data_IF_225229782738
#
_entry.id   IF_225229782738
#
_cell.length_a   1.000
_cell.length_b   1.000
_cell.length_c   1.000
_cell.angle_alpha   90.00
_cell.angle_beta   90.00
_cell.angle_gamma   90.00
#
_symmetry.space_group_name_H-M   'P 1'
#
loop_
_entity.id
_entity.type
_entity.pdbx_description
1 polymer ?
2 polymer ?
3 water ?
#
loop_
_entity_poly.entity_id
_entity_poly.type
_entity_poly.pdbx_seq_one_letter_code
_entity_poly.pdbx_strand_id
2 'polydeoxyribonucleotide' '(DT)(DC)(DT)(DT)(DC)(DC)' ?
#
# COMPACT_ATOMS: atom_id res chain seq x y z
N UNK A 6 -13.87 0.03 14.31
CA UNK A 6 -13.11 -1.20 14.50
C UNK A 6 -11.76 -1.14 13.79
N UNK A 7 -11.63 -0.22 12.83
CA UNK A 7 -10.41 -0.15 12.03
C UNK A 7 -10.40 1.12 11.18
N UNK A 8 -9.25 1.79 11.10
CA UNK A 8 -9.12 2.98 10.27
C UNK A 8 -7.87 2.87 9.41
N UNK A 9 -7.86 3.61 8.31
CA UNK A 9 -6.68 3.66 7.46
C UNK A 9 -6.54 5.05 6.86
N UNK A 10 -5.30 5.39 6.51
CA UNK A 10 -5.02 6.65 5.83
C UNK A 10 -3.79 6.46 4.96
N UNK A 11 -3.92 6.76 3.67
CA UNK A 11 -2.75 6.80 2.80
C UNK A 11 -2.00 8.09 3.12
N UNK A 12 -0.83 7.96 3.74
CA UNK A 12 -0.07 9.14 4.11
C UNK A 12 0.84 9.60 2.98
N UNK A 13 1.28 8.67 2.13
CA UNK A 13 2.13 9.01 1.00
C UNK A 13 1.88 7.97 -0.09
N UNK A 14 1.74 8.43 -1.33
CA UNK A 14 1.67 7.52 -2.47
C UNK A 14 3.07 7.40 -3.06
N UNK A 15 3.57 6.17 -3.19
CA UNK A 15 4.94 6.00 -3.67
C UNK A 15 5.00 5.53 -5.12
N UNK A 16 4.16 4.57 -5.50
CA UNK A 16 4.28 4.00 -6.84
C UNK A 16 3.01 3.25 -7.19
N UNK A 17 2.54 3.40 -8.43
CA UNK A 17 1.49 2.54 -8.95
C UNK A 17 2.12 1.48 -9.85
N UNK A 18 1.73 0.22 -9.65
CA UNK A 18 2.30 -0.91 -10.37
C UNK A 18 1.47 -1.32 -11.59
N UNK A 19 0.17 -1.10 -11.55
CA UNK A 19 -0.71 -1.40 -12.67
C UNK A 19 -2.10 -0.85 -12.36
N UNK A 20 -2.93 -0.81 -13.39
CA UNK A 20 -4.31 -0.39 -13.28
C UNK A 20 -5.13 -1.30 -14.18
N UNK A 21 -6.37 -1.59 -13.78
CA UNK A 21 -7.19 -2.50 -14.58
C UNK A 21 -8.35 -1.75 -15.22
N UNK A 22 -9.19 -2.50 -15.94
CA UNK A 22 -10.25 -1.89 -16.74
C UNK A 22 -11.30 -1.18 -15.88
N UNK A 23 -11.41 -1.52 -14.60
CA UNK A 23 -12.34 -0.86 -13.70
C UNK A 23 -11.72 0.36 -13.02
N UNK A 24 -10.49 0.71 -13.36
CA UNK A 24 -9.84 1.83 -12.73
C UNK A 24 -9.17 1.51 -11.41
N UNK A 25 -9.26 0.28 -10.94
CA UNK A 25 -8.56 -0.08 -9.72
C UNK A 25 -7.07 -0.17 -9.99
N UNK A 26 -6.26 0.20 -9.00
CA UNK A 26 -4.82 0.23 -9.14
C UNK A 26 -4.18 -0.66 -8.09
N UNK A 27 -3.02 -1.22 -8.43
CA UNK A 27 -2.13 -1.85 -7.46
C UNK A 27 -1.03 -0.84 -7.13
N UNK A 28 -0.90 -0.50 -5.85
CA UNK A 28 -0.06 0.61 -5.43
C UNK A 28 0.85 0.21 -4.29
N UNK A 29 2.01 0.85 -4.23
CA UNK A 29 2.85 0.85 -3.04
C UNK A 29 2.69 2.22 -2.40
N UNK A 30 2.17 2.24 -1.18
CA UNK A 30 1.93 3.46 -0.42
C UNK A 30 2.53 3.33 0.97
N UNK A 31 2.65 4.46 1.66
CA UNK A 31 2.85 4.46 3.10
C UNK A 31 1.49 4.71 3.73
N UNK A 32 1.01 3.74 4.50
CA UNK A 32 -0.36 3.74 5.00
C UNK A 32 -0.34 3.63 6.51
N UNK A 33 -1.09 4.50 7.18
CA UNK A 33 -1.27 4.41 8.62
C UNK A 33 -2.55 3.62 8.92
N UNK A 34 -2.41 2.54 9.68
CA UNK A 34 -3.55 1.74 10.11
C UNK A 34 -3.79 1.97 11.60
N UNK A 35 -5.04 2.26 11.95
CA UNK A 35 -5.43 2.49 13.34
C UNK A 35 -4.53 3.52 14.02
N UNK A 36 -4.12 4.53 13.26
CA UNK A 36 -3.33 5.62 13.79
C UNK A 36 -1.88 5.30 14.06
N UNK A 37 -1.43 4.11 13.69
CA UNK A 37 -0.04 3.75 13.88
C UNK A 37 0.83 4.48 12.86
N UNK A 38 2.13 4.63 13.12
CA UNK A 38 3.02 5.21 12.12
C UNK A 38 2.85 4.49 10.79
N UNK A 39 2.96 5.24 9.70
CA UNK A 39 2.69 4.68 8.38
C UNK A 39 3.71 3.61 8.02
N UNK A 40 3.25 2.58 7.32
CA UNK A 40 4.09 1.47 6.89
C UNK A 40 3.93 1.26 5.39
N UNK A 41 4.94 0.65 4.79
CA UNK A 41 4.82 0.23 3.40
C UNK A 41 3.61 -0.68 3.24
N UNK A 42 2.86 -0.47 2.17
CA UNK A 42 1.62 -1.22 1.97
C UNK A 42 1.46 -1.44 0.47
N UNK A 43 1.32 -2.70 0.06
CA UNK A 43 1.18 -3.06 -1.35
C UNK A 43 -0.22 -3.65 -1.51
N UNK A 44 -1.07 -2.98 -2.29
CA UNK A 44 -2.50 -3.25 -2.17
C UNK A 44 -3.23 -2.70 -3.38
N UNK A 45 -4.39 -3.30 -3.68
CA UNK A 45 -5.28 -2.78 -4.70
C UNK A 45 -6.24 -1.73 -4.13
N UNK A 46 -6.49 -0.68 -4.92
CA UNK A 46 -7.31 0.46 -4.50
C UNK A 46 -8.33 0.83 -5.57
N UNK A 47 -9.51 1.27 -5.12
CA UNK A 47 -10.51 1.82 -6.03
C UNK A 47 -10.03 3.17 -6.58
N UNK A 48 -10.65 3.65 -7.67
CA UNK A 48 -10.19 4.91 -8.27
C UNK A 48 -10.11 6.08 -7.31
N UNK A 49 -11.04 6.21 -6.37
CA UNK A 49 -10.99 7.30 -5.41
C UNK A 49 -10.37 6.88 -4.08
N UNK A 50 -9.80 5.67 -4.01
CA UNK A 50 -9.06 5.17 -2.86
C UNK A 50 -9.92 5.04 -1.60
N UNK A 51 -11.25 5.04 -1.73
CA UNK A 51 -12.09 4.80 -0.57
C UNK A 51 -12.42 3.33 -0.37
N UNK A 52 -12.07 2.47 -1.32
CA UNK A 52 -12.21 1.04 -1.14
C UNK A 52 -10.86 0.40 -1.41
N UNK A 53 -10.51 -0.58 -0.60
CA UNK A 53 -9.24 -1.25 -0.79
C UNK A 53 -9.49 -2.74 -0.98
N UNK A 54 -8.58 -3.37 -1.71
CA UNK A 54 -8.62 -4.79 -1.92
C UNK A 54 -7.56 -5.50 -1.11
N UNK A 55 -7.16 -6.67 -1.60
CA UNK A 55 -6.19 -7.50 -0.91
C UNK A 55 -4.79 -6.92 -1.04
N UNK A 56 -3.98 -7.15 -0.01
CA UNK A 56 -2.63 -6.63 -0.04
C UNK A 56 -1.89 -7.00 1.22
N UNK A 57 -0.68 -6.49 1.32
CA UNK A 57 0.21 -6.81 2.43
C UNK A 57 0.81 -5.52 2.96
N UNK A 58 0.98 -5.45 4.27
CA UNK A 58 1.72 -4.37 4.91
C UNK A 58 3.07 -4.90 5.34
N UNK A 59 4.12 -4.11 5.13
CA UNK A 59 5.48 -4.50 5.46
C UNK A 59 6.14 -3.44 6.32
N UNK A 60 6.84 -3.88 7.36
CA UNK A 60 7.68 -2.95 8.10
C UNK A 60 8.81 -2.44 7.21
N UNK A 61 9.45 -1.35 7.64
CA UNK A 61 10.58 -0.84 6.87
C UNK A 61 11.65 -1.91 6.73
N UNK A 62 11.90 -2.67 7.80
CA UNK A 62 12.91 -3.71 7.79
C UNK A 62 12.56 -4.83 6.81
N UNK A 63 11.28 -5.23 6.78
CA UNK A 63 10.84 -6.26 5.84
C UNK A 63 10.96 -5.77 4.40
N UNK A 64 10.50 -4.54 4.14
CA UNK A 64 10.57 -4.01 2.79
C UNK A 64 12.01 -3.88 2.31
N UNK A 65 12.90 -3.40 3.19
CA UNK A 65 14.32 -3.31 2.84
C UNK A 65 14.91 -4.69 2.59
N UNK A 66 14.55 -5.67 3.42
CA UNK A 66 15.02 -7.04 3.22
C UNK A 66 14.63 -7.55 1.84
N UNK A 67 13.39 -7.28 1.43
CA UNK A 67 12.92 -7.70 0.11
C UNK A 67 13.71 -7.03 -1.01
N UNK A 68 13.84 -5.71 -0.95
CA UNK A 68 14.49 -5.00 -2.05
C UNK A 68 15.94 -5.44 -2.19
N UNK A 69 16.66 -5.51 -1.07
CA UNK A 69 18.07 -5.90 -1.10
C UNK A 69 18.26 -7.31 -1.65
N UNK A 70 17.26 -8.18 -1.46
CA UNK A 70 17.39 -9.56 -1.90
C UNK A 70 17.22 -9.70 -3.41
N UNK A 71 16.41 -8.84 -4.03
CA UNK A 71 16.06 -8.99 -5.43
C UNK A 71 16.71 -7.96 -6.35
N UNK A 72 17.46 -7.01 -5.80
CA UNK A 72 18.04 -5.92 -6.59
C UNK A 72 19.02 -6.42 -7.66
#
# INVERSE_FOLDING_TARGET
MKKMAEFTFEIEEHLLTLSENEKGWTKEINRVSFNGAPAKFDIRAWSPDHTKMGKGITLSNEEFQTMVDAFKGNLEHHHHHH
#
